data_IF_933360126875
#
_entry.id   IF_933360126875
#
_cell.length_a   1.000
_cell.length_b   1.000
_cell.length_c   1.000
_cell.angle_alpha   90.00
_cell.angle_beta   90.00
_cell.angle_gamma   90.00
#
_symmetry.space_group_name_H-M   'P 1'
#
loop_
_entity.id
_entity.type
_entity.pdbx_description
1 polymer ?
#
# COMPACT_ATOMS: atom_id res chain seq x y z
N UNK A 1 -4.93 -20.11 5.13
CA UNK A 1 -3.06 -19.72 5.83
C UNK A 1 -2.85 -18.13 5.35
N UNK A 2 -1.57 -18.13 5.84
CA UNK A 2 -1.02 -16.98 6.13
C UNK A 2 0.32 -17.02 5.31
N UNK A 3 0.16 -16.22 4.20
CA UNK A 3 1.64 -16.59 3.22
C UNK A 3 1.86 -14.50 3.33
N UNK A 4 3.46 -14.52 3.65
CA UNK A 4 3.97 -13.56 3.76
C UNK A 4 4.50 -13.13 2.40
N UNK A 5 4.60 -13.64 0.90
CA UNK A 5 4.46 -13.37 0.20
C UNK A 5 3.88 -13.09 -1.07
N UNK A 6 3.31 -12.41 -1.95
CA UNK A 6 1.93 -12.51 -2.57
C UNK A 6 1.67 -13.39 -3.91
N UNK A 7 3.22 -13.93 -3.74
CA UNK A 7 3.52 -15.41 -4.38
C UNK A 7 2.83 -16.41 -4.19
N UNK A 8 2.83 -16.38 -2.65
CA UNK A 8 2.61 -17.93 -2.33
C UNK A 8 0.95 -17.72 -2.14
N UNK A 9 0.43 -16.57 -1.86
CA UNK A 9 -1.68 -16.67 -2.21
C UNK A 9 -1.12 -16.47 -3.27
N UNK A 10 -1.19 -16.40 -4.61
CA UNK A 10 -1.85 -17.02 -6.05
C UNK A 10 -1.29 -18.23 -6.61
N UNK A 11 -0.24 -18.79 -5.90
CA UNK A 11 0.22 -20.49 -5.85
C UNK A 11 -1.03 -21.30 -5.00
N UNK A 12 -1.09 -20.35 -3.97
CA UNK A 12 -2.62 -21.29 -3.27
C UNK A 12 -3.73 -21.26 -4.35
N UNK A 13 -3.82 -20.19 -4.42
CA UNK A 13 -5.42 -19.90 -4.97
C UNK A 13 -5.27 -20.44 -6.63
N UNK A 14 -4.02 -20.51 -7.58
CA UNK A 14 -4.10 -21.60 -8.47
C UNK A 14 -4.29 -23.02 -8.29
N UNK A 15 -3.81 -23.41 -7.27
CA UNK A 15 -4.33 -24.56 -6.78
C UNK A 15 -5.53 -25.24 -6.03
N UNK A 16 -6.46 -24.09 -5.78
CA UNK A 16 -7.68 -24.75 -5.76
C UNK A 16 -8.01 -24.59 -4.33
N UNK A 17 -7.03 -23.65 -3.63
CA UNK A 17 -7.34 -23.56 -1.83
C UNK A 17 -8.38 -22.45 -1.34
N UNK A 18 -8.79 -21.85 -2.80
CA UNK A 18 -9.82 -20.81 -1.94
C UNK A 18 -9.47 -19.81 -2.46
N UNK A 19 -9.61 -18.51 -1.91
CA UNK A 19 -9.45 -17.32 -2.33
C UNK A 19 -8.06 -16.71 -1.70
N UNK A 20 -7.83 -15.59 -2.57
CA UNK A 20 -6.34 -14.54 -1.73
C UNK A 20 -6.96 -13.01 -1.63
N UNK A 21 -6.77 -12.45 -0.86
CA UNK A 21 -6.79 -11.18 -0.64
C UNK A 21 -5.13 -10.46 -0.76
N UNK A 22 -5.03 -9.26 -1.52
CA UNK A 22 -3.85 -9.31 -2.53
C UNK A 22 -4.14 -7.60 -2.68
N UNK A 23 -3.03 -6.68 -2.62
CA UNK A 23 -3.03 -5.51 -3.15
C UNK A 23 -2.69 -5.29 -4.79
N UNK A 24 -3.82 -4.48 -5.13
CA UNK A 24 -4.37 -4.68 -6.28
C UNK A 24 -3.03 -4.25 -7.46
N UNK A 25 -1.84 -3.99 -7.01
CA UNK A 25 -1.24 -3.66 -8.25
C UNK A 25 -0.25 -4.73 -8.60
N UNK A 26 -0.30 -5.85 -7.01
CA UNK A 26 0.37 -7.54 -7.28
C UNK A 26 -0.29 -8.06 -8.29
N UNK A 27 -1.63 -8.33 -8.55
CA UNK A 27 -2.17 -9.20 -9.01
C UNK A 27 -2.80 -8.32 -10.27
N UNK A 28 -2.74 -7.32 -11.09
CA UNK A 28 -3.68 -6.18 -11.58
C UNK A 28 -2.73 -7.23 -12.95
N UNK A 29 -1.97 -7.30 -13.33
CA UNK A 29 -1.29 -7.94 -14.38
C UNK A 29 -1.72 -9.55 -14.31
N UNK A 30 -1.91 -10.24 -13.87
CA UNK A 30 -2.43 -11.63 -14.16
C UNK A 30 -3.77 -11.70 -14.19
N UNK A 31 -4.58 -10.42 -13.70
CA UNK A 31 -5.91 -10.28 -14.01
C UNK A 31 -6.38 -9.82 -15.37
N UNK A 32 -5.43 -9.48 -15.96
CA UNK A 32 -5.58 -8.75 -17.06
C UNK A 32 -4.97 -9.72 -18.06
N UNK A 33 -4.50 -10.93 -17.79
CA UNK A 33 -4.09 -12.18 -18.55
C UNK A 33 -5.16 -13.13 -18.48
N UNK A 34 -6.51 -12.81 -18.02
CA UNK A 34 -7.31 -13.67 -17.28
C UNK A 34 -6.86 -15.14 -16.31
N UNK A 35 -5.63 -14.85 -15.53
CA UNK A 35 -5.05 -16.28 -14.66
C UNK A 35 -6.03 -15.84 -13.38
N UNK A 36 -6.85 -14.83 -12.88
CA UNK A 36 -7.42 -14.85 -11.91
C UNK A 36 -8.85 -14.03 -12.19
N UNK A 37 -9.67 -13.97 -11.46
CA UNK A 37 -10.89 -12.96 -11.53
C UNK A 37 -10.62 -12.24 -10.02
N UNK A 38 -11.35 -10.89 -10.46
CA UNK A 38 -11.98 -10.27 -8.83
C UNK A 38 -13.20 -10.69 -8.76
N UNK A 39 -12.75 -10.81 -7.35
CA UNK A 39 -13.96 -11.07 -6.64
C UNK A 39 -14.88 -9.24 -5.81
N UNK A 40 -15.83 -9.18 -6.36
CA UNK A 40 -16.18 -7.62 -5.32
C UNK A 40 -16.69 -7.81 -4.01
N UNK A 41 -16.59 -7.50 -3.14
CA UNK A 41 -16.71 -7.60 -1.72
C UNK A 41 -17.97 -6.78 -1.29
N UNK A 42 -19.24 -6.33 -1.57
CA UNK A 42 -19.94 -5.29 -1.03
C UNK A 42 -19.90 -4.66 0.29
N UNK A 43 -20.05 -3.84 0.51
CA UNK A 43 -19.93 -3.41 1.82
C UNK A 43 -18.88 -3.68 2.47
N UNK A 44 -17.92 -3.90 1.94
CA UNK A 44 -16.28 -3.68 2.80
C UNK A 44 -15.22 -2.74 2.04
N UNK A 45 -14.56 -1.78 3.26
CA UNK A 45 -14.01 -1.04 2.54
C UNK A 45 -12.41 -1.57 2.88
N UNK A 46 -12.53 -1.89 1.20
CA UNK A 46 -10.70 -2.97 1.01
C UNK A 46 -9.49 -1.84 0.22
N UNK A 47 -9.36 -0.80 1.34
CA UNK A 47 -8.43 0.44 1.28
C UNK A 47 -6.89 -0.15 2.01
N UNK A 48 -6.05 -0.43 1.13
CA UNK A 48 -4.80 -0.16 1.38
C UNK A 48 -3.75 0.82 1.18
N UNK A 49 -2.88 1.68 2.11
CA UNK A 49 -2.44 2.83 2.63
C UNK A 49 -0.81 1.92 2.69
N UNK A 50 -0.14 2.50 1.96
CA UNK A 50 1.56 2.08 1.95
C UNK A 50 2.08 3.55 2.75
N UNK A 51 3.39 3.55 3.37
CA UNK A 51 3.68 4.46 4.14
C UNK A 51 5.29 4.27 4.21
N UNK A 52 5.72 5.84 3.90
CA UNK A 52 7.05 6.17 4.10
C UNK A 52 7.60 6.14 5.61
N UNK A 53 8.46 5.21 6.21
CA UNK A 53 8.60 5.63 7.65
C UNK A 53 10.08 5.45 7.68
N UNK A 54 10.66 6.65 8.46
CA UNK A 54 11.35 7.58 8.65
C UNK A 54 11.81 7.90 10.07
N UNK A 55 13.13 7.87 10.90
CA UNK A 55 13.25 8.44 12.60
C UNK A 55 12.67 10.09 12.09
N UNK A 56 12.66 10.71 13.15
CA UNK A 56 11.75 12.12 13.44
C UNK A 56 13.04 12.55 13.35
N UNK A 57 14.10 12.72 13.91
CA UNK A 57 14.97 13.08 14.63
C UNK A 57 16.42 13.25 13.76
N UNK A 58 16.47 11.84 13.19
CA UNK A 58 17.27 11.42 12.15
C UNK A 58 17.51 12.44 10.73
N UNK A 59 17.93 13.44 10.13
CA UNK A 59 17.93 14.29 9.05
C UNK A 59 18.33 12.95 7.40
N UNK A 60 17.28 12.98 6.64
CA UNK A 60 17.81 12.25 5.64
C UNK A 60 18.56 12.39 4.76
N UNK A 61 19.26 11.49 4.02
CA UNK A 61 20.18 11.66 3.18
C UNK A 61 19.52 12.28 2.01
N UNK A 62 20.62 13.08 1.33
CA UNK A 62 20.09 13.50 0.01
C UNK A 62 19.59 13.13 -0.77
N UNK A 63 20.28 11.56 -1.35
CA UNK A 63 19.42 10.91 -1.87
C UNK A 63 17.70 10.17 -1.46
N UNK A 64 17.80 9.85 0.25
CA UNK A 64 16.60 10.10 0.56
C UNK A 64 15.43 10.88 0.47
N UNK A 65 15.31 12.08 0.46
CA UNK A 65 14.92 13.51 0.07
C UNK A 65 15.01 13.41 -0.99
N UNK A 66 15.77 13.41 -2.17
CA UNK A 66 15.40 13.26 -3.44
C UNK A 66 14.07 12.08 -4.19
N UNK A 67 14.43 10.91 -3.51
CA UNK A 67 13.79 9.91 -3.94
C UNK A 67 12.25 10.16 -2.90
N UNK A 68 12.02 10.98 -1.84
CA UNK A 68 11.06 11.34 -1.54
C UNK A 68 10.21 12.21 -2.40
N UNK A 69 10.91 13.33 -2.57
CA UNK A 69 10.41 14.32 -3.34
C UNK A 69 10.11 13.62 -4.90
N UNK A 70 10.55 12.54 -5.52
CA UNK A 70 9.93 12.14 -6.46
C UNK A 70 8.82 11.31 -6.34
N UNK A 71 8.70 10.74 -5.10
CA UNK A 71 7.75 9.87 -4.75
C UNK A 71 6.07 10.57 -4.52
N UNK A 72 6.72 11.87 -4.05
CA UNK A 72 5.60 12.75 -3.60
C UNK A 72 5.23 13.27 -5.15
N UNK A 73 5.69 13.97 -5.88
CA UNK A 73 5.67 14.22 -7.06
C UNK A 73 4.48 13.36 -7.94
N UNK A 74 5.51 12.47 -8.24
CA UNK A 74 4.35 10.76 -8.42
C UNK A 74 2.98 10.82 -8.36
N UNK A 75 2.93 10.54 -7.08
CA UNK A 75 1.51 11.20 -5.63
C UNK A 75 0.64 12.13 -6.19
N UNK A 76 0.96 12.97 -6.63
CA UNK A 76 0.20 14.17 -7.08
C UNK A 76 -0.26 14.44 -8.63
N UNK A 77 0.93 13.75 -9.25
CA UNK A 77 0.15 13.28 -10.95
C UNK A 77 -1.26 12.31 -10.81
N UNK A 78 -0.86 11.34 -9.80
CA UNK A 78 -2.15 10.32 -10.05
C UNK A 78 -3.55 10.70 -9.49
N UNK A 79 -3.55 11.95 -8.21
CA UNK A 79 -4.43 12.14 -7.42
C UNK A 79 -5.32 13.31 -8.40
N UNK A 80 -3.93 14.03 -10.00
CA UNK A 80 -4.94 15.05 -10.65
C UNK A 80 -5.76 14.31 -11.32
N UNK A 81 -5.71 12.61 -11.96
CA UNK A 81 -6.30 11.98 -12.73
C UNK A 81 -7.56 10.99 -12.12
N UNK A 82 -7.75 11.30 -10.73
CA UNK A 82 -8.58 10.51 -9.68
C UNK A 82 -10.24 11.62 -9.69
N UNK A 83 -11.42 11.06 -9.53
CA UNK A 83 -12.46 11.67 -9.42
C UNK A 83 -12.42 12.13 -7.69
N UNK A 84 -13.15 13.67 -7.85
CA UNK A 84 -12.57 14.44 -6.41
C UNK A 84 -12.82 13.13 -4.88
N UNK A 85 -13.71 12.40 -4.81
CA UNK A 85 -13.51 11.61 -3.92
C UNK A 85 -12.71 10.99 -3.25
N UNK A 86 -11.54 10.53 -4.17
CA UNK A 86 -10.13 10.01 -3.62
C UNK A 86 -9.58 11.14 -2.94
N UNK A 87 -9.50 12.56 -3.15
CA UNK A 87 -8.32 13.01 -2.74
C UNK A 87 -8.84 13.34 -1.21
N UNK A 88 -7.85 12.34 -0.66
CA UNK A 88 -7.20 12.28 0.58
C UNK A 88 -5.72 13.43 1.05
N UNK A 89 -6.58 14.38 1.55
CA UNK A 89 -5.87 15.69 1.66
C UNK A 89 -3.91 15.05 2.58
N UNK A 90 -3.75 16.60 2.07
CA UNK A 90 -2.13 16.50 2.67
C UNK A 90 -2.01 15.92 3.95
N UNK A 91 -1.29 14.81 3.78
CA UNK A 91 -1.20 14.28 4.84
C UNK A 91 0.31 14.58 5.58
N UNK A 92 -0.09 15.10 6.84
CA UNK A 92 0.96 16.16 7.63
C UNK A 92 1.78 14.71 8.20
N UNK A 93 3.23 15.00 8.42
CA UNK A 93 3.89 13.61 9.10
C UNK A 93 2.92 13.07 9.88
N UNK A 94 2.71 11.90 10.01
CA UNK A 94 2.02 11.28 10.80
C UNK A 94 3.32 10.68 11.94
N UNK A 95 2.94 10.89 13.30
CA UNK A 95 4.28 10.75 14.08
C UNK A 95 3.93 9.89 14.97
N UNK A 96 4.25 8.42 14.58
CA UNK A 96 3.85 7.56 15.45
C UNK A 96 4.40 7.56 16.98
N UNK A 97 4.20 7.94 17.87
CA UNK A 97 4.56 8.07 19.24
C UNK A 97 4.95 6.47 19.43
N UNK A 98 6.11 5.98 19.77
CA UNK A 98 6.36 4.95 20.69
C UNK A 98 6.37 4.71 22.32
N UNK A 99 5.31 3.81 22.41
CA UNK A 99 5.20 3.38 23.82
C UNK A 99 5.68 3.24 24.54
N UNK A 100 7.46 3.97 24.73
CA UNK A 100 8.42 3.54 25.69
C UNK A 100 9.19 4.40 26.09
N UNK A 101 8.03 5.46 26.93
CA UNK A 101 8.26 6.48 27.94
C UNK A 101 7.17 6.27 28.89
N UNK A 102 7.47 5.06 29.90
CA UNK A 102 6.69 4.88 30.95
C UNK A 102 8.29 4.86 31.98
N UNK A 103 8.44 5.51 32.72
CA UNK A 103 9.43 5.48 33.85
C UNK A 103 9.13 4.74 34.81
N UNK A 104 9.38 3.47 35.45
CA UNK A 104 9.15 2.65 36.33
C UNK A 104 9.44 3.46 37.54
#
# INVERSE_FOLDING_TARGET
>A
MRCEAPEGVKTAVRKGMGMGLLYGDNVMPDIRRGEFAELALPGIELEGRSYLVYHKTRPLSQDAEDLLALLRRHRSRKYLNEPAARRVATVEPHVIRNSTDDPE
#
